data_IF_922283824236
#
_entry.id   IF_922283824236
#
_cell.length_a   1.000
_cell.length_b   1.000
_cell.length_c   1.000
_cell.angle_alpha   90.00
_cell.angle_beta   90.00
_cell.angle_gamma   90.00
#
_symmetry.space_group_name_H-M   'P 1'
#
loop_
_entity.id
_entity.type
_entity.pdbx_description
1 polymer ?
#
# COMPACT_ATOMS: atom_id res chain seq x y z
N UNK A 1 -8.80 -6.11 16.30
CA UNK A 1 -7.01 -6.80 16.06
C UNK A 1 -7.64 -7.64 15.64
N UNK A 2 -8.45 -8.88 15.57
CA UNK A 2 -8.70 -10.00 15.18
C UNK A 2 -9.09 -9.75 13.50
N UNK A 3 -10.17 -8.72 13.60
CA UNK A 3 -10.36 -8.98 11.81
C UNK A 3 -9.24 -7.97 11.34
N UNK A 4 -8.44 -7.11 11.67
CA UNK A 4 -7.15 -6.94 11.25
C UNK A 4 -6.28 -7.79 10.39
N UNK A 5 -6.04 -8.66 11.43
CA UNK A 5 -5.31 -9.98 11.42
C UNK A 5 -5.65 -10.90 10.12
N UNK A 6 -6.83 -10.92 9.92
CA UNK A 6 -7.95 -12.03 8.64
C UNK A 6 -7.88 -10.95 7.74
N UNK A 7 -8.02 -9.79 7.51
CA UNK A 7 -7.88 -8.93 6.18
C UNK A 7 -6.43 -9.00 6.11
N UNK A 8 -5.48 -8.81 6.37
CA UNK A 8 -3.71 -9.12 6.18
C UNK A 8 -3.70 -10.36 5.85
N UNK A 9 -4.25 -11.78 6.16
CA UNK A 9 -4.00 -12.87 5.73
C UNK A 9 -4.58 -12.96 4.23
N UNK A 10 -5.74 -12.78 4.16
CA UNK A 10 -6.53 -12.56 2.95
C UNK A 10 -5.88 -11.79 1.95
N UNK A 11 -5.39 -10.77 2.14
CA UNK A 11 -4.55 -9.98 1.13
C UNK A 11 -3.17 -10.28 0.91
N UNK A 12 -2.19 -11.26 1.52
CA UNK A 12 -1.31 -11.99 1.38
C UNK A 12 -1.65 -13.20 0.73
N UNK A 13 -2.72 -14.25 1.26
CA UNK A 13 -3.01 -15.14 -0.02
C UNK A 13 -3.37 -14.68 -1.33
N UNK A 14 -4.15 -13.45 -1.70
CA UNK A 14 -4.24 -13.23 -2.84
C UNK A 14 -3.06 -12.53 -3.44
N UNK A 15 -2.06 -12.13 -2.86
CA UNK A 15 -0.69 -11.48 -3.64
C UNK A 15 0.26 -12.44 -3.81
N UNK A 16 -0.15 -13.89 -2.85
CA UNK A 16 0.74 -15.01 -3.45
C UNK A 16 0.13 -15.81 -4.49
N UNK A 17 -1.33 -15.86 -4.63
CA UNK A 17 -2.01 -16.42 -6.22
C UNK A 17 -1.48 -15.88 -7.10
N UNK A 18 -1.76 -14.14 -7.18
CA UNK A 18 -1.40 -12.92 -8.41
C UNK A 18 0.35 -13.80 -8.38
N UNK A 19 1.12 -13.24 -7.61
CA UNK A 19 2.78 -13.58 -7.91
C UNK A 19 3.02 -15.09 -8.15
N UNK A 20 1.75 -16.26 -7.89
CA UNK A 20 2.01 -17.37 -8.19
C UNK A 20 1.75 -17.64 -9.82
N UNK A 21 0.50 -17.12 -10.16
CA UNK A 21 0.14 -17.40 -11.58
C UNK A 21 0.91 -16.65 -11.99
N UNK A 22 1.17 -15.01 -12.35
CA UNK A 22 2.37 -14.77 -12.87
C UNK A 22 3.51 -15.78 -13.14
N UNK A 23 4.20 -16.00 -12.16
CA UNK A 23 5.47 -16.77 -12.54
C UNK A 23 5.20 -18.05 -13.30
N UNK A 24 3.78 -18.40 -13.17
CA UNK A 24 3.16 -19.29 -14.32
C UNK A 24 3.24 -18.96 -15.63
N UNK A 25 3.00 -17.92 -16.10
CA UNK A 25 2.80 -17.15 -16.74
C UNK A 25 4.05 -16.67 -17.54
N UNK A 26 4.58 -16.30 -17.26
CA UNK A 26 5.89 -16.19 -17.46
C UNK A 26 7.38 -17.03 -17.08
N UNK A 27 7.16 -18.37 -17.63
CA UNK A 27 8.53 -18.73 -17.92
C UNK A 27 9.59 -18.65 -18.05
N UNK A 28 10.65 -18.12 -17.69
CA UNK A 28 11.96 -17.66 -18.04
C UNK A 28 12.73 -18.86 -18.96
N UNK A 29 12.42 -19.00 -19.46
CA UNK A 29 13.22 -19.85 -20.93
C UNK A 29 14.75 -19.29 -20.72
N UNK A 30 15.41 -20.28 -20.12
CA UNK A 30 17.23 -19.55 -19.90
C UNK A 30 17.58 -19.55 -21.16
N UNK A 31 17.64 -18.49 -22.06
CA UNK A 31 18.07 -17.99 -23.58
C UNK A 31 19.39 -17.79 -23.32
N UNK A 32 20.41 -18.74 -23.56
CA UNK A 32 22.09 -18.37 -23.39
C UNK A 32 22.45 -17.55 -24.68
N UNK A 33 23.37 -16.31 -24.27
CA UNK A 33 23.72 -15.35 -24.94
C UNK A 33 25.13 -15.75 -24.99
N UNK A 34 25.33 -15.81 -26.42
CA UNK A 34 26.65 -16.19 -26.71
C UNK A 34 27.36 -14.95 -27.95
N UNK A 35 28.60 -15.25 -27.99
CA UNK A 35 29.37 -13.85 -28.91
C UNK A 35 28.86 -14.07 -30.31
N UNK A 36 28.73 -13.01 -31.20
CA UNK A 36 28.55 -12.85 -32.38
C UNK A 36 29.72 -14.15 -33.44
N UNK A 37 31.29 -14.75 -32.75
CA UNK A 37 32.04 -15.16 -33.15
C UNK A 37 31.98 -16.77 -33.24
N UNK A 38 31.75 -16.91 -31.60
CA UNK A 38 31.07 -18.18 -31.40
C UNK A 38 29.64 -18.52 -32.04
N UNK A 39 28.73 -18.10 -32.49
CA UNK A 39 27.87 -18.34 -33.44
C UNK A 39 28.14 -18.57 -34.98
N UNK A 40 29.59 -17.76 -35.05
CA UNK A 40 30.03 -17.47 -36.91
C UNK A 40 30.90 -19.51 -36.67
N UNK A 41 31.15 -19.84 -35.81
CA UNK A 41 32.11 -20.74 -35.06
C UNK A 41 30.91 -22.12 -35.43
N UNK A 42 29.69 -22.29 -34.92
CA UNK A 42 28.79 -23.31 -33.99
C UNK A 42 27.87 -23.15 -35.73
N UNK A 43 27.51 -22.78 -36.66
CA UNK A 43 27.49 -22.45 -37.88
C UNK A 43 28.36 -22.73 -39.21
N UNK A 44 29.45 -22.73 -38.84
CA UNK A 44 30.78 -23.32 -39.53
C UNK A 44 30.72 -25.13 -39.29
N UNK A 45 30.68 -25.21 -38.29
CA UNK A 45 30.29 -26.59 -37.42
C UNK A 45 29.65 -27.10 -38.03
N UNK A 46 28.35 -26.76 -38.75
CA UNK A 46 26.75 -27.46 -39.26
C UNK A 46 26.17 -27.75 -37.66
N UNK A 47 26.58 -26.93 -36.41
CA UNK A 47 25.52 -27.49 -35.02
C UNK A 47 23.94 -26.74 -35.55
N UNK A 48 24.03 -25.94 -36.18
CA UNK A 48 22.67 -24.93 -36.34
C UNK A 48 21.86 -25.74 -37.19
N UNK A 49 20.46 -25.87 -36.48
CA UNK A 49 19.58 -26.14 -37.13
C UNK A 49 18.64 -25.33 -38.02
N UNK A 50 18.05 -24.24 -37.13
CA UNK A 50 17.26 -23.09 -37.47
C UNK A 50 18.10 -21.52 -37.06
N UNK A 51 17.76 -20.38 -37.80
CA UNK A 51 18.02 -19.55 -37.61
C UNK A 51 16.92 -18.64 -37.55
N UNK A 52 16.01 -17.85 -36.49
CA UNK A 52 15.31 -16.99 -36.64
C UNK A 52 15.69 -15.69 -36.47
N UNK A 53 15.76 -14.74 -37.53
CA UNK A 53 16.28 -13.13 -37.56
C UNK A 53 15.24 -12.05 -36.81
N UNK A 54 15.25 -11.68 -35.63
CA UNK A 54 14.19 -10.66 -35.18
C UNK A 54 14.97 -9.25 -34.88
N UNK A 55 14.82 -8.53 -36.05
CA UNK A 55 15.31 -7.43 -36.45
C UNK A 55 17.29 -7.65 -35.82
N UNK A 56 17.78 -6.62 -35.29
CA UNK A 56 19.02 -7.44 -34.72
C UNK A 56 19.45 -8.07 -33.92
N UNK A 57 18.67 -9.12 -33.06
CA UNK A 57 18.42 -10.51 -32.42
C UNK A 57 18.29 -11.25 -33.33
N UNK A 58 19.67 -12.42 -33.50
CA UNK A 58 19.23 -13.74 -34.14
C UNK A 58 19.38 -14.80 -32.77
N UNK A 59 17.81 -15.39 -32.99
CA UNK A 59 17.61 -16.31 -32.06
C UNK A 59 18.16 -17.88 -32.99
N UNK A 60 18.92 -19.11 -32.29
CA UNK A 60 19.79 -20.01 -32.82
C UNK A 60 19.27 -21.07 -32.00
N UNK A 61 18.63 -22.10 -32.81
CA UNK A 61 18.01 -23.27 -32.54
C UNK A 61 19.46 -24.45 -32.89
N UNK A 62 19.89 -24.65 -32.25
CA UNK A 62 21.22 -25.82 -32.24
C UNK A 62 20.22 -26.98 -32.43
N UNK A 63 20.94 -28.13 -33.32
CA UNK A 63 20.42 -29.86 -33.30
C UNK A 63 20.02 -30.01 -32.36
N UNK A 64 20.87 -29.91 -31.01
CA UNK A 64 20.43 -30.32 -29.37
C UNK A 64 19.27 -29.70 -29.43
N UNK A 65 18.77 -29.02 -29.65
CA UNK A 65 17.43 -28.39 -29.14
C UNK A 65 17.64 -26.82 -28.38
N UNK A 66 18.84 -26.39 -27.68
CA UNK A 66 19.41 -25.87 -27.00
C UNK A 66 19.22 -24.34 -27.87
N UNK A 67 18.47 -23.23 -27.30
CA UNK A 67 17.91 -22.29 -27.99
C UNK A 67 19.07 -21.23 -27.71
N UNK A 68 19.85 -20.98 -28.22
CA UNK A 68 20.75 -19.61 -28.35
C UNK A 68 20.76 -18.14 -29.01
N UNK A 69 21.03 -16.90 -27.91
CA UNK A 69 20.59 -15.83 -28.93
C UNK A 69 22.30 -15.32 -29.10
N UNK A 70 22.45 -14.45 -30.05
CA UNK A 70 22.91 -13.40 -30.50
C UNK A 70 22.98 -11.95 -31.02
N UNK A 71 23.56 -10.92 -31.22
CA UNK A 71 23.48 -9.41 -31.76
C UNK A 71 24.37 -9.44 -32.84
N UNK A 72 23.45 -8.62 -34.15
CA UNK A 72 24.13 -8.41 -35.24
C UNK A 72 23.94 -7.20 -34.97
N UNK A 73 25.30 -6.43 -36.01
CA UNK A 73 25.21 -4.89 -36.79
C UNK A 73 23.76 -4.54 -36.68
N UNK A 74 23.51 -3.49 -36.85
CA UNK A 74 22.49 -2.69 -37.77
C UNK A 74 22.23 -2.62 -38.73
N UNK A 75 21.39 -2.79 -39.39
CA UNK A 75 21.51 -3.07 -41.20
C UNK A 75 21.98 -3.88 -42.23
N UNK A 76 22.77 -4.76 -41.66
CA UNK A 76 23.02 -5.85 -42.30
C UNK A 76 22.39 -7.03 -42.67
N UNK A 77 22.41 -7.51 -43.85
CA UNK A 77 21.75 -8.83 -44.07
C UNK A 77 22.55 -10.08 -43.80
N UNK A 78 21.65 -10.84 -42.60
CA UNK A 78 22.80 -11.97 -42.05
C UNK A 78 23.32 -12.74 -43.02
N UNK A 79 22.17 -13.21 -44.22
CA UNK A 79 23.31 -13.73 -45.40
C UNK A 79 24.86 -13.58 -46.30
N UNK A 80 24.76 -12.31 -46.28
CA UNK A 80 25.18 -11.34 -46.54
C UNK A 80 27.02 -11.22 -45.60
N UNK A 81 26.84 -11.02 -44.20
CA UNK A 81 27.58 -11.03 -42.97
C UNK A 81 28.43 -12.38 -42.45
N UNK A 82 27.54 -13.35 -42.94
CA UNK A 82 27.75 -15.18 -42.83
C UNK A 82 28.92 -15.12 -44.04
N UNK A 83 28.81 -14.71 -45.37
CA UNK A 83 29.29 -15.05 -46.46
C UNK A 83 30.50 -13.87 -46.38
N UNK A 84 30.45 -12.91 -45.79
CA UNK A 84 31.88 -12.42 -45.68
C UNK A 84 33.11 -13.07 -44.61
N UNK A 85 32.14 -13.72 -43.98
CA UNK A 85 33.47 -14.64 -42.96
C UNK A 85 33.62 -16.14 -43.41
N UNK A 86 33.51 -16.17 -44.52
CA UNK A 86 34.08 -17.55 -45.31
C UNK A 86 32.86 -18.39 -45.42
N UNK A 87 31.56 -18.29 -45.16
CA UNK A 87 30.45 -19.71 -45.15
C UNK A 87 29.71 -19.30 -46.58
N UNK A 88 30.24 -20.89 -46.97
CA UNK A 88 29.66 -20.91 -48.35
C UNK A 88 28.48 -21.05 -48.40
N UNK A 89 27.86 -20.13 -49.78
CA UNK A 89 26.43 -20.39 -49.98
C UNK A 89 25.88 -21.40 -50.45
N UNK A 90 26.53 -22.20 -50.39
CA UNK A 90 25.92 -24.20 -50.40
C UNK A 90 25.51 -24.55 -48.88
N UNK A 91 26.09 -23.85 -47.77
CA UNK A 91 25.89 -24.70 -46.85
C UNK A 91 25.07 -23.89 -46.15
N UNK A 92 24.25 -22.47 -46.33
CA UNK A 92 23.25 -21.60 -46.10
C UNK A 92 21.79 -21.99 -46.66
N UNK A 93 22.23 -23.01 -47.55
CA UNK A 93 20.69 -23.90 -48.37
C UNK A 93 20.12 -24.70 -47.23
N UNK A 94 21.10 -25.65 -46.73
CA UNK A 94 20.84 -26.47 -45.78
C UNK A 94 20.13 -25.69 -44.53
N UNK A 95 20.31 -24.66 -44.12
CA UNK A 95 19.88 -24.05 -42.65
C UNK A 95 18.58 -23.08 -43.09
N UNK A 96 17.57 -23.11 -42.24
CA UNK A 96 16.48 -22.77 -42.47
C UNK A 96 16.45 -21.29 -42.00
N UNK A 97 16.40 -20.52 -42.18
CA UNK A 97 16.33 -18.68 -42.29
C UNK A 97 15.33 -18.34 -42.20
N UNK A 98 14.57 -18.12 -41.16
CA UNK A 98 13.44 -17.40 -41.09
C UNK A 98 13.11 -15.89 -40.43
N UNK A 99 12.85 -15.09 -41.64
CA UNK A 99 13.02 -13.71 -41.03
C UNK A 99 11.34 -13.74 -40.26
N UNK A 100 11.30 -12.92 -39.14
CA UNK A 100 10.59 -12.45 -38.18
C UNK A 100 10.46 -11.17 -38.12
N UNK A 101 9.38 -10.27 -38.71
CA UNK A 101 9.54 -9.07 -38.46
C UNK A 101 8.88 -8.72 -36.75
N UNK A 102 9.61 -7.95 -35.89
CA UNK A 102 9.39 -7.16 -35.10
C UNK A 102 8.13 -7.14 -34.82
N UNK A 103 7.12 -7.79 -34.08
CA UNK A 103 6.08 -7.77 -34.09
C UNK A 103 6.07 -6.25 -33.15
N UNK A 104 5.07 -4.67 -33.51
CA UNK A 104 5.59 -3.61 -32.42
C UNK A 104 4.50 -3.86 -31.31
N UNK A 105 5.10 -4.96 -30.35
CA UNK A 105 4.44 -5.23 -29.13
C UNK A 105 4.58 -4.18 -28.11
N UNK A 106 4.84 -2.92 -28.85
CA UNK A 106 5.28 -1.23 -28.06
C UNK A 106 4.17 -1.14 -27.48
N UNK A 107 2.28 -1.43 -27.34
CA UNK A 107 1.18 -1.12 -27.03
C UNK A 107 0.86 -2.18 -26.05
N UNK A 108 1.33 -2.97 -26.45
CA UNK A 108 1.21 -4.40 -25.77
C UNK A 108 2.17 -4.68 -24.31
N UNK A 109 3.17 -4.21 -24.50
CA UNK A 109 4.25 -4.02 -23.60
C UNK A 109 3.63 -2.77 -23.02
N UNK A 110 2.96 -1.30 -23.41
CA UNK A 110 3.04 -0.20 -22.73
C UNK A 110 1.76 -0.30 -21.89
N UNK A 111 0.52 -1.64 -22.12
CA UNK A 111 -0.53 -1.53 -21.60
C UNK A 111 -0.14 -2.28 -20.32
N UNK A 112 0.44 -3.59 -20.47
CA UNK A 112 1.43 -4.28 -19.52
C UNK A 112 1.40 -3.53 -18.53
N UNK A 113 2.39 -2.49 -18.91
CA UNK A 113 3.27 -1.57 -18.22
C UNK A 113 2.39 -0.87 -17.47
N UNK A 114 1.34 -0.15 -17.94
CA UNK A 114 0.29 1.00 -17.52
C UNK A 114 -0.52 0.64 -16.22
N UNK A 115 -0.79 -0.60 -16.62
CA UNK A 115 -1.94 -1.19 -16.08
C UNK A 115 -1.59 -1.23 -14.54
N UNK A 116 -1.11 -1.52 -14.21
CA UNK A 116 -0.24 -1.99 -12.16
C UNK A 116 -0.44 -0.34 -11.70
N UNK A 117 0.19 0.60 -12.84
CA UNK A 117 0.09 1.81 -12.06
C UNK A 117 -1.66 2.70 -12.03
N UNK A 118 -1.89 2.50 -12.88
CA UNK A 118 -3.76 2.79 -12.99
C UNK A 118 -4.12 1.83 -12.13
N UNK A 119 -4.31 0.87 -12.06
CA UNK A 119 -4.28 0.03 -11.09
C UNK A 119 -4.83 0.53 -9.39
N UNK A 120 -3.07 0.74 -8.91
CA UNK A 120 -2.68 1.56 -7.77
C UNK A 120 -3.18 2.58 -7.91
N UNK A 121 -3.32 3.95 -8.59
CA UNK A 121 -3.87 4.95 -8.63
C UNK A 121 -5.03 4.67 -8.03
N UNK A 122 -6.23 3.95 -8.71
CA UNK A 122 -7.34 3.97 -8.86
C UNK A 122 -8.07 3.22 -7.59
N UNK A 123 -7.04 2.35 -6.78
CA UNK A 123 -7.60 1.80 -5.97
C UNK A 123 -7.02 2.51 -4.36
N UNK A 124 -5.59 3.57 -4.39
CA UNK A 124 -5.27 5.04 -3.83
C UNK A 124 -6.42 5.71 -4.09
N UNK A 125 -7.23 6.14 -4.83
CA UNK A 125 -8.00 7.15 -4.90
C UNK A 125 -9.37 6.33 -4.49
N UNK A 126 -9.71 5.41 -4.43
CA UNK A 126 -11.23 4.45 -3.68
C UNK A 126 -10.60 4.51 -2.50
N UNK A 127 -9.57 4.38 -1.70
CA UNK A 127 -9.23 4.29 -0.35
C UNK A 127 -9.16 5.68 0.19
N UNK A 128 -8.30 6.60 -0.69
CA UNK A 128 -8.40 8.14 0.07
C UNK A 128 -9.91 8.83 -0.11
N UNK A 129 -11.20 8.38 -0.81
CA UNK A 129 -12.26 8.69 -0.96
C UNK A 129 -12.99 8.06 0.56
N UNK A 130 -12.90 6.79 0.53
CA UNK A 130 -13.37 6.22 1.77
C UNK A 130 -12.41 6.79 3.23
N UNK A 131 -11.36 6.82 3.19
CA UNK A 131 -10.29 7.75 4.45
C UNK A 131 -10.69 9.07 4.85
N UNK A 132 -11.41 10.49 3.87
CA UNK A 132 -11.68 11.07 4.58
C UNK A 132 -12.89 10.90 5.69
N UNK A 133 -13.76 10.49 5.83
CA UNK A 133 -14.31 9.97 7.00
C UNK A 133 -13.81 9.70 8.21
N UNK A 134 -12.26 8.58 8.26
CA UNK A 134 -11.41 8.63 8.94
C UNK A 134 -10.40 9.17 9.88
N UNK A 135 -9.37 9.97 8.46
CA UNK A 135 -8.89 10.10 9.00
C UNK A 135 -9.00 11.53 9.69
N UNK A 136 -9.97 12.20 9.82
CA UNK A 136 -10.79 13.63 10.90
C UNK A 136 -10.22 13.10 11.78
N UNK A 137 -10.97 11.89 12.59
CA UNK A 137 -10.87 11.30 13.71
C UNK A 137 -9.12 11.01 14.35
N UNK A 138 -8.61 11.05 13.47
CA UNK A 138 -6.78 10.19 13.72
C UNK A 138 -6.09 11.73 14.21
N UNK A 139 -6.50 12.96 13.21
CA UNK A 139 -6.13 14.34 13.84
C UNK A 139 -6.73 14.62 14.83
N UNK A 140 -7.92 13.87 15.33
CA UNK A 140 -8.69 14.82 16.46
C UNK A 140 -8.02 14.17 17.85
N UNK A 141 -7.61 13.02 18.03
CA UNK A 141 -7.13 12.58 19.47
C UNK A 141 -6.54 13.36 20.37
N UNK A 142 -5.66 15.00 19.58
CA UNK A 142 -4.85 15.50 20.90
C UNK A 142 -6.11 16.66 21.01
N UNK A 143 -7.59 16.62 20.87
CA UNK A 143 -8.68 17.30 21.20
C UNK A 143 -9.20 16.46 22.30
N UNK A 144 -9.02 16.84 23.81
CA UNK A 144 -10.14 16.54 24.82
C UNK A 144 -11.60 16.89 24.43
N UNK A 145 -12.07 15.54 24.36
CA UNK A 145 -13.78 15.59 24.87
C UNK A 145 -14.47 15.99 25.68
N UNK A 146 -13.82 17.48 26.73
CA UNK A 146 -15.10 17.28 27.62
C UNK A 146 -16.43 17.20 27.62
N UNK A 147 -17.06 16.37 28.41
CA UNK A 147 -18.59 15.95 28.85
C UNK A 147 -19.12 17.05 28.95
N UNK A 148 -19.45 17.78 28.24
CA UNK A 148 -20.74 18.95 29.02
C UNK A 148 -21.67 18.44 29.93
N UNK A 149 -21.85 19.12 30.84
CA UNK A 149 -23.39 18.89 31.44
C UNK A 149 -23.98 19.86 31.50
N UNK A 150 -25.15 19.63 30.74
CA UNK A 150 -26.46 20.92 30.70
C UNK A 150 -26.07 21.55 29.58
N UNK A 151 -25.08 21.73 28.29
CA UNK A 151 -25.58 22.64 27.10
C UNK A 151 -25.45 21.00 26.02
N UNK A 152 -26.37 20.97 25.96
CA UNK A 152 -26.47 19.94 24.17
C UNK A 152 -27.44 19.07 24.23
N UNK A 153 -28.72 19.58 25.01
CA UNK A 153 -30.11 18.78 24.61
C UNK A 153 -30.78 17.87 24.83
N UNK A 154 -29.79 17.06 26.11
CA UNK A 154 -29.91 15.60 26.84
C UNK A 154 -30.23 16.31 28.60
N UNK A 155 -31.44 17.20 28.86
CA UNK A 155 -31.67 17.33 30.04
C UNK A 155 -31.60 15.79 30.78
N UNK A 156 -30.14 15.50 31.98
CA UNK A 156 -29.89 14.66 32.68
C UNK A 156 -30.58 15.14 33.93
N UNK A 157 -31.09 14.23 34.62
CA UNK A 157 -32.10 14.63 36.05
C UNK A 157 -31.11 15.42 36.62
N UNK A 158 -31.74 16.34 37.32
CA UNK A 158 -31.54 17.26 38.08
C UNK A 158 -31.35 16.30 39.51
N UNK A 159 -29.88 16.21 39.68
CA UNK A 159 -29.53 15.98 40.88
C UNK A 159 -29.27 17.62 42.41
N UNK A 160 -29.94 17.09 43.39
CA UNK A 160 -30.12 18.09 44.21
C UNK A 160 -29.73 17.64 45.82
N UNK A 161 -29.02 18.86 46.37
CA UNK A 161 -28.38 18.00 47.30
C UNK A 161 -29.07 17.12 48.61
N UNK A 162 -30.47 17.06 48.56
CA UNK A 162 -31.34 16.17 49.03
C UNK A 162 -32.01 14.68 48.82
N UNK A 163 -31.43 14.47 47.29
CA UNK A 163 -30.73 12.91 46.81
C UNK A 163 -29.44 12.57 47.27
N UNK A 164 -28.84 13.21 48.09
CA UNK A 164 -27.59 12.47 48.72
C UNK A 164 -27.91 12.42 50.51
N UNK A 165 -28.01 11.12 50.44
CA UNK A 165 -28.30 10.84 51.85
C UNK A 165 -26.49 10.91 52.54
N UNK A 166 -26.78 11.29 53.87
CA UNK A 166 -25.91 11.48 54.60
C UNK A 166 -24.95 12.73 54.55
N UNK A 167 -23.74 12.46 55.03
CA UNK A 167 -22.56 13.63 54.82
C UNK A 167 -22.79 14.62 54.85
N UNK A 168 -23.64 15.03 56.07
CA UNK A 168 -23.96 16.44 56.78
C UNK A 168 -22.91 17.87 56.66
N UNK A 169 -21.78 17.27 57.04
CA UNK A 169 -20.45 18.33 57.48
C UNK A 169 -20.28 18.79 55.74
N UNK A 170 -19.68 17.94 55.17
CA UNK A 170 -20.02 18.08 53.39
C UNK A 170 -20.74 18.97 52.31
N UNK A 171 -22.14 18.66 53.02
CA UNK A 171 -22.90 19.29 52.19
C UNK A 171 -23.10 20.53 52.70
N UNK A 172 -22.63 20.50 53.99
CA UNK A 172 -22.83 22.67 54.70
C UNK A 172 -21.57 22.77 54.21
N UNK A 173 -20.11 22.35 54.36
CA UNK A 173 -18.93 23.32 53.15
C UNK A 173 -19.28 23.11 52.16
N UNK A 174 -19.88 22.46 51.21
CA UNK A 174 -20.57 22.51 49.88
C UNK A 174 -21.11 23.57 49.40
N UNK A 175 -22.30 23.98 50.74
CA UNK A 175 -23.54 24.96 50.00
C UNK A 175 -22.80 26.09 50.18
N UNK A 176 -22.13 26.36 51.08
CA UNK A 176 -21.15 27.72 51.20
C UNK A 176 -20.54 28.05 50.18
N UNK A 177 -19.64 27.33 49.23
CA UNK A 177 -19.18 26.86 47.84
C UNK A 177 -20.58 27.28 46.42
N UNK A 178 -21.58 26.71 47.24
CA UNK A 178 -22.56 27.36 46.15
C UNK A 178 -23.04 28.57 46.15
N UNK A 179 -23.78 28.83 47.74
CA UNK A 179 -24.05 30.37 47.93
C UNK A 179 -22.65 31.10 47.23
N UNK A 180 -21.41 31.55 47.61
CA UNK A 180 -20.47 31.61 46.36
C UNK A 180 -20.31 31.80 45.11
N UNK A 181 -20.79 30.58 44.58
CA UNK A 181 -21.51 30.48 43.06
C UNK A 181 -22.73 31.25 42.33
N UNK A 182 -23.37 31.44 43.54
CA UNK A 182 -24.68 32.02 42.95
C UNK A 182 -24.38 34.01 43.21
N UNK A 183 -23.49 34.30 44.66
CA UNK A 183 -23.26 35.32 44.90
C UNK A 183 -22.19 35.92 45.12
N UNK A 184 -21.21 35.68 44.25
CA UNK A 184 -20.17 35.94 44.29
C UNK A 184 -19.60 37.43 44.72
N UNK A 185 -20.16 38.63 44.54
CA UNK A 185 -20.39 39.79 44.84
C UNK A 185 -19.81 39.96 46.30
N UNK A 186 -21.33 39.74 46.71
CA UNK A 186 -21.02 39.28 48.49
C UNK A 186 -20.13 39.20 49.21
N UNK A 187 -19.45 38.06 48.90
CA UNK A 187 -18.60 37.40 49.28
C UNK A 187 -17.09 38.36 48.68
N UNK A 188 -17.18 38.87 47.74
CA UNK A 188 -15.55 39.98 47.47
C UNK A 188 -15.56 41.08 48.18
N UNK A 189 -16.95 41.67 48.16
CA UNK A 189 -16.92 42.78 49.34
C UNK A 189 -16.74 42.68 50.85
N UNK A 190 -16.75 41.33 51.34
CA UNK A 190 -16.37 40.98 52.42
C UNK A 190 -14.41 40.92 52.89
N UNK A 191 -14.14 40.89 51.15
CA UNK A 191 -12.41 40.31 51.24
C UNK A 191 -12.27 39.21 51.40
N UNK A 192 -13.60 38.05 51.06
CA UNK A 192 -13.15 36.31 51.05
C UNK A 192 -12.78 36.06 49.27
N UNK A 193 -11.90 35.10 49.39
CA UNK A 193 -11.25 34.67 48.09
C UNK A 193 -11.81 33.75 47.65
N UNK A 194 -12.31 33.98 46.18
CA UNK A 194 -12.68 32.51 45.15
C UNK A 194 -12.60 31.28 45.49
N UNK A 195 -12.60 30.09 46.18
CA UNK A 195 -12.11 28.97 45.77
C UNK A 195 -12.03 28.59 44.57
N UNK A 196 -10.87 28.26 43.95
CA UNK A 196 -10.61 27.73 42.43
C UNK A 196 -10.93 25.99 42.38
N UNK A 197 -10.98 25.47 43.23
CA UNK A 197 -11.81 24.19 43.25
C UNK A 197 -11.46 23.07 44.44
N UNK A 198 -12.50 22.13 44.41
CA UNK A 198 -12.68 21.52 45.69
C UNK A 198 -12.47 20.21 45.23
N UNK A 199 -11.75 19.32 46.06
CA UNK A 199 -11.28 18.02 45.74
C UNK A 199 -11.92 16.83 46.97
N UNK A 200 -12.65 16.18 46.30
CA UNK A 200 -13.35 15.11 47.25
C UNK A 200 -12.76 13.98 47.47
N UNK A 201 -12.48 13.32 48.81
CA UNK A 201 -11.83 12.52 48.78
C UNK A 201 -12.31 11.58 49.80
N UNK A 202 -12.31 10.35 49.25
CA UNK A 202 -12.92 9.09 50.35
C UNK A 202 -12.91 7.32 49.20
N UNK A 203 -13.31 6.43 50.16
CA UNK A 203 -13.29 5.58 48.80
C UNK A 203 -14.10 5.22 48.06
N UNK A 204 -13.98 4.39 46.99
CA UNK A 204 -14.86 4.02 45.75
C UNK A 204 -16.57 3.91 46.29
N UNK A 205 -17.39 4.54 45.61
CA UNK A 205 -18.83 4.72 45.92
C UNK A 205 -19.73 5.48 47.39
N UNK A 206 -18.76 6.18 47.15
CA UNK A 206 -19.44 7.08 48.80
C UNK A 206 -19.71 8.56 48.32
N UNK A 207 -20.57 8.48 46.90
CA UNK A 207 -21.55 9.39 46.47
C UNK A 207 -20.48 10.63 45.83
N UNK A 208 -19.20 11.00 45.79
CA UNK A 208 -18.46 11.72 45.51
C UNK A 208 -19.06 12.76 43.88
N UNK A 209 -19.07 11.62 42.88
CA UNK A 209 -19.54 11.67 41.93
C UNK A 209 -21.08 12.69 41.75
N UNK A 210 -21.80 12.29 43.03
CA UNK A 210 -23.25 12.52 43.15
C UNK A 210 -23.36 14.14 43.90
N UNK A 211 -22.17 14.51 44.35
CA UNK A 211 -21.93 15.99 44.96
C UNK A 211 -21.81 17.03 44.32
N UNK A 212 -21.20 16.50 43.24
CA UNK A 212 -20.47 17.05 42.57
C UNK A 212 -20.90 17.70 40.81
#
# INVERSE_FOLDING_TARGET
MRDLWKNIFYGLLIFLFFAGVFSLLNPQEKIQEISFSEFIKQVEEKEVKTIEVKGNQIIIELKDGVKKTTTKETGSNLEEVLISYGIKSDDLKEINIVYREVENDFWIWLLISVLPVIFIGVFLWWILRQGQRGATQAFSFSKARPRIYGVGGKIREKVSFDDVADLKEAKEELKEVVEFLREPKKFLEMGARIPRGVLLVGPPGCGKTLLA
#
